data_IF_243079136116
#
_entry.id   IF_243079136116
#
_cell.length_a   1.000
_cell.length_b   1.000
_cell.length_c   1.000
_cell.angle_alpha   90.00
_cell.angle_beta   90.00
_cell.angle_gamma   90.00
#
_symmetry.space_group_name_H-M   'P 1'
#
loop_
_entity.id
_entity.type
_entity.pdbx_description
1 polymer ?
#
# COMPACT_ATOMS: atom_id res chain seq x y z
N UNK A 1 -3.02 12.37 23.21
CA UNK A 1 -3.42 12.89 21.48
C UNK A 1 -2.87 11.72 20.03
N UNK A 2 -1.97 11.93 19.94
CA UNK A 2 -1.69 10.74 18.58
C UNK A 2 -2.93 9.75 18.14
N UNK A 3 -3.00 8.87 19.39
CA UNK A 3 -3.78 7.50 18.87
C UNK A 3 -5.04 8.13 18.55
N UNK A 4 -5.71 9.15 18.78
CA UNK A 4 -7.24 9.57 18.82
C UNK A 4 -7.28 9.97 17.20
N UNK A 5 -6.14 10.63 16.94
CA UNK A 5 -6.60 10.85 15.72
C UNK A 5 -6.44 9.92 14.47
N UNK A 6 -5.72 8.69 15.19
CA UNK A 6 -5.43 7.56 14.04
C UNK A 6 -6.93 6.98 13.98
N UNK A 7 -7.47 6.64 15.27
CA UNK A 7 -8.57 5.85 15.61
C UNK A 7 -9.89 6.64 15.04
N UNK A 8 -9.64 8.06 14.64
CA UNK A 8 -10.62 8.73 13.92
C UNK A 8 -11.21 8.47 12.46
N UNK A 9 -9.62 8.66 11.70
CA UNK A 9 -9.13 8.38 10.76
C UNK A 9 -9.79 7.19 9.55
N UNK A 10 -9.21 6.08 10.84
CA UNK A 10 -9.75 4.69 10.29
C UNK A 10 -10.98 4.71 9.93
N UNK A 11 -12.02 5.39 10.93
CA UNK A 11 -13.68 5.12 11.69
C UNK A 11 -14.22 5.60 10.38
N UNK A 12 -13.64 7.35 9.94
CA UNK A 12 -14.58 7.94 9.28
C UNK A 12 -14.12 7.23 7.79
N UNK A 13 -12.94 6.65 7.45
CA UNK A 13 -12.78 5.49 5.93
C UNK A 13 -13.45 4.48 5.89
N UNK A 14 -13.61 3.58 7.59
CA UNK A 14 -14.23 2.45 7.37
C UNK A 14 -15.83 2.79 7.11
N UNK A 15 -16.19 3.43 7.70
CA UNK A 15 -17.72 3.99 7.96
C UNK A 15 -18.18 5.07 6.28
N UNK A 16 -17.32 5.49 5.87
CA UNK A 16 -17.74 5.74 4.58
C UNK A 16 -17.45 4.25 3.66
N UNK A 17 -16.73 3.82 3.46
CA UNK A 17 -16.51 2.47 2.64
C UNK A 17 -17.57 1.12 3.48
N UNK A 18 -18.16 1.49 4.35
CA UNK A 18 -19.33 0.42 4.87
C UNK A 18 -20.54 1.55 3.94
N UNK A 19 -20.72 2.29 4.56
CA UNK A 19 -22.25 3.53 3.78
C UNK A 19 -21.86 3.12 2.34
N UNK A 20 -21.00 3.04 1.31
CA UNK A 20 -21.06 2.77 -0.01
C UNK A 20 -21.39 1.54 -0.04
N UNK A 21 -21.23 0.25 0.83
CA UNK A 21 -22.05 -1.21 0.80
C UNK A 21 -20.75 -1.91 0.93
N UNK A 22 -19.84 -1.63 1.12
CA UNK A 22 -18.20 -2.33 1.47
C UNK A 22 -19.08 -3.74 1.99
N UNK A 23 -18.36 -4.79 1.19
CA UNK A 23 -18.24 -6.11 1.84
C UNK A 23 -17.00 -6.53 2.19
N UNK A 24 -17.07 -6.67 3.62
CA UNK A 24 -15.53 -6.57 4.36
C UNK A 24 -15.33 -8.19 4.30
N UNK A 25 -13.72 -8.04 4.78
CA UNK A 25 -12.92 -9.91 4.54
C UNK A 25 -12.15 -9.79 5.60
N UNK A 26 -11.50 -10.90 5.79
CA UNK A 26 -10.33 -11.24 7.00
C UNK A 26 -9.13 -11.80 6.22
N UNK A 27 -8.24 -10.85 6.24
CA UNK A 27 -6.49 -11.25 6.02
C UNK A 27 -5.40 -11.20 7.24
N UNK A 28 -5.38 -12.53 7.62
CA UNK A 28 -4.89 -12.40 9.12
C UNK A 28 -5.04 -11.47 10.09
N UNK A 29 -6.55 -11.69 10.51
CA UNK A 29 -6.85 -10.82 11.69
C UNK A 29 -6.62 -9.08 11.29
N UNK A 30 -6.46 -8.53 10.02
CA UNK A 30 -7.08 -7.52 9.37
C UNK A 30 -8.17 -7.50 8.68
N UNK A 31 -9.35 -6.46 8.71
CA UNK A 31 -10.46 -6.60 7.86
C UNK A 31 -9.91 -5.41 6.88
N UNK A 32 -10.16 -5.93 5.34
CA UNK A 32 -10.24 -5.93 4.35
C UNK A 32 -10.91 -5.29 3.50
N UNK A 33 -11.52 -4.28 2.66
CA UNK A 33 -12.58 -4.13 1.77
C UNK A 33 -12.00 -5.25 0.41
N UNK A 34 -13.51 -6.11 0.24
CA UNK A 34 -13.00 -7.04 -0.72
C UNK A 34 -13.83 -6.78 -2.22
N UNK A 35 -14.87 -6.06 -2.02
CA UNK A 35 -15.66 -5.65 -3.30
C UNK A 35 -16.88 -4.68 -2.43
N UNK A 36 -17.78 -3.80 -3.56
CA UNK A 36 -19.19 -3.39 -3.08
C UNK A 36 -20.58 -3.64 -3.71
N UNK A 37 -21.04 -3.95 -2.68
CA UNK A 37 -22.49 -4.16 -2.92
C UNK A 37 -23.26 -3.78 -2.95
N UNK A 38 -24.82 -4.41 -3.12
CA UNK A 38 -26.05 -2.82 -2.29
C UNK A 38 -26.30 -4.12 -0.51
N UNK A 39 -26.97 -2.86 0.10
CA UNK A 39 -26.55 -3.57 1.42
C UNK A 39 -27.24 -4.79 2.30
N UNK A 40 -28.08 -5.01 1.20
CA UNK A 40 -28.80 -6.55 1.10
C UNK A 40 -28.31 -7.77 0.39
N UNK A 41 -27.16 -7.17 -0.29
CA UNK A 41 -26.39 -8.47 -0.46
C UNK A 41 -26.28 -9.20 0.62
N UNK A 42 -26.42 -10.77 0.42
CA UNK A 42 -25.94 -11.45 0.77
C UNK A 42 -24.75 -12.57 -0.06
N UNK A 43 -23.75 -12.85 0.24
CA UNK A 43 -22.73 -13.65 -0.42
C UNK A 43 -22.88 -14.97 -0.32
N UNK A 44 -23.56 -15.94 -1.45
CA UNK A 44 -23.12 -17.42 -1.52
C UNK A 44 -22.09 -18.03 -1.58
N UNK A 45 -21.12 -18.40 -1.05
CA UNK A 45 -20.01 -19.08 -1.11
C UNK A 45 -19.94 -20.39 -1.65
N UNK A 46 -18.96 -20.74 -2.49
CA UNK A 46 -19.40 -21.97 -3.77
C UNK A 46 -17.82 -22.42 -3.99
N UNK A 47 -17.31 -23.60 -4.07
CA UNK A 47 -16.01 -24.26 -4.40
C UNK A 47 -15.93 -23.87 -5.95
N UNK A 48 -17.31 -23.23 -6.89
CA UNK A 48 -17.24 -22.36 -7.97
C UNK A 48 -17.13 -20.94 -7.86
N UNK A 49 -17.60 -20.14 -8.73
CA UNK A 49 -17.91 -18.84 -8.67
C UNK A 49 -19.17 -18.27 -7.74
N UNK A 50 -19.24 -17.52 -6.71
CA UNK A 50 -20.06 -16.95 -5.48
C UNK A 50 -21.35 -16.16 -6.54
N UNK A 51 -22.11 -15.81 -5.92
CA UNK A 51 -22.85 -14.62 -6.52
C UNK A 51 -22.43 -13.62 -6.66
N UNK A 52 -21.36 -13.18 -6.00
CA UNK A 52 -19.97 -12.17 -5.78
C UNK A 52 -19.19 -11.77 -7.64
N UNK A 53 -19.32 -12.76 -8.07
CA UNK A 53 -18.61 -12.47 -9.27
C UNK A 53 -18.94 -11.71 -10.20
N UNK A 54 -20.24 -12.02 -10.90
CA UNK A 54 -20.80 -10.94 -11.96
C UNK A 54 -20.73 -9.11 -11.18
N UNK A 55 -20.89 -8.86 -9.77
CA UNK A 55 -20.24 -7.55 -8.76
C UNK A 55 -19.17 -7.03 -9.17
N UNK A 56 -17.86 -8.08 -9.09
CA UNK A 56 -16.81 -7.93 -9.12
C UNK A 56 -16.36 -7.76 -10.07
N UNK A 57 -16.98 -8.45 -11.17
CA UNK A 57 -16.57 -8.39 -12.64
C UNK A 57 -17.15 -7.02 -13.12
N UNK A 58 -18.05 -6.05 -12.69
CA UNK A 58 -18.44 -4.72 -13.23
C UNK A 58 -17.51 -3.93 -12.04
N UNK A 59 -17.34 -3.55 -11.26
CA UNK A 59 -15.66 -3.24 -10.39
C UNK A 59 -15.02 -3.16 -12.15
N UNK A 60 -14.34 -4.27 -12.03
CA UNK A 60 -13.08 -5.17 -13.35
C UNK A 60 -13.68 -3.42 -14.67
N UNK A 61 -14.65 -4.23 -15.22
CA UNK A 61 -14.90 -3.06 -15.71
C UNK A 61 -14.82 -1.91 -16.01
N UNK A 62 -15.46 -1.19 -14.72
CA UNK A 62 -15.19 0.28 -14.22
C UNK A 62 -13.95 0.60 -14.41
N UNK A 63 -13.07 0.03 -13.67
CA UNK A 63 -11.87 0.73 -13.40
C UNK A 63 -11.25 0.16 -15.34
N UNK A 64 -11.63 -0.82 -16.22
CA UNK A 64 -10.69 -0.67 -17.35
C UNK A 64 -11.42 0.60 -18.42
N UNK A 65 -12.65 0.88 -18.29
CA UNK A 65 -13.50 2.18 -19.13
C UNK A 65 -13.83 3.20 -18.33
N UNK A 66 -13.35 3.38 -17.32
CA UNK A 66 -13.54 4.62 -16.66
C UNK A 66 -12.54 5.14 -15.54
N UNK A 67 -12.95 4.81 -14.38
CA UNK A 67 -12.19 4.75 -12.95
C UNK A 67 -12.55 4.14 -12.04
N UNK A 68 -11.56 3.65 -11.13
CA UNK A 68 -11.57 2.71 -10.06
C UNK A 68 -10.70 3.66 -9.14
N UNK A 69 -10.74 3.46 -7.95
CA UNK A 69 -10.44 4.22 -6.69
C UNK A 69 -10.31 2.85 -5.73
N UNK A 70 -8.93 2.13 -5.69
CA UNK A 70 -8.74 1.07 -4.42
C UNK A 70 -7.79 1.29 -3.29
N UNK A 71 -8.37 0.85 -2.42
CA UNK A 71 -7.59 1.12 -1.08
C UNK A 71 -6.65 -0.05 -0.37
N UNK A 72 -5.30 0.58 -0.76
CA UNK A 72 -3.67 0.23 -0.27
C UNK A 72 -3.75 0.53 0.82
N UNK A 73 -4.09 1.71 1.83
CA UNK A 73 -3.52 1.23 3.13
C UNK A 73 -3.26 0.00 3.82
N UNK A 74 -3.20 -0.98 3.60
CA UNK A 74 -2.95 -2.04 4.55
C UNK A 74 -1.16 -2.50 3.83
N UNK A 75 -0.75 -1.68 3.21
CA UNK A 75 0.83 -1.37 2.49
C UNK A 75 1.66 -1.36 3.68
N UNK A 76 2.62 -1.17 4.13
CA UNK A 76 3.36 -0.73 5.26
C UNK A 76 4.23 0.14 4.06
N UNK A 77 4.92 0.95 4.96
CA UNK A 77 5.46 2.40 4.09
C UNK A 77 6.28 2.68 5.15
N UNK A 78 7.13 3.04 4.80
CA UNK A 78 8.88 3.88 5.66
C UNK A 78 9.43 4.76 4.91
N UNK A 79 9.42 5.77 5.73
CA UNK A 79 10.26 7.42 5.03
C UNK A 79 11.72 7.21 5.34
N UNK A 80 12.43 7.26 4.65
CA UNK A 80 13.81 6.88 4.65
C UNK A 80 14.06 8.69 4.53
N UNK A 81 15.36 9.11 5.36
CA UNK A 81 15.99 10.44 4.85
C UNK A 81 17.26 10.31 6.01
N UNK A 82 18.09 11.58 5.41
CA UNK A 82 19.27 11.64 5.55
C UNK A 82 20.38 11.49 4.45
N UNK A 83 21.73 12.74 4.90
CA UNK A 83 22.59 12.68 3.83
C UNK A 83 22.83 11.53 3.42
N UNK A 84 23.08 10.33 3.68
CA UNK A 84 23.57 9.20 3.37
C UNK A 84 22.26 8.50 2.93
N UNK A 85 20.95 8.58 2.42
CA UNK A 85 19.89 8.06 2.27
C UNK A 85 20.31 7.14 0.44
N UNK A 86 20.26 7.85 0.53
CA UNK A 86 20.37 6.90 -1.76
C UNK A 86 21.47 5.95 -1.54
N UNK A 87 23.28 6.59 -0.82
CA UNK A 87 23.76 5.59 -0.99
C UNK A 87 23.37 3.95 -0.14
N UNK A 88 22.91 4.59 0.77
CA UNK A 88 22.03 3.42 1.46
C UNK A 88 20.96 2.03 1.13
N UNK A 89 19.97 3.04 0.45
CA UNK A 89 19.31 2.67 -0.09
C UNK A 89 19.88 1.93 -1.58
N UNK A 90 20.91 2.10 -2.12
CA UNK A 90 21.54 1.44 -3.37
C UNK A 90 22.20 0.45 -3.16
N UNK A 91 22.54 0.32 -1.87
CA UNK A 91 23.23 -0.61 -1.13
C UNK A 91 22.49 -2.28 -0.78
N UNK A 92 21.50 -2.12 0.24
CA UNK A 92 20.40 -2.79 0.42
C UNK A 92 19.54 -3.08 -0.79
N UNK A 93 18.84 -2.41 -1.64
CA UNK A 93 18.35 -2.80 -2.86
C UNK A 93 18.69 -3.28 -4.06
N UNK A 94 18.55 -4.30 -4.34
CA UNK A 94 19.00 -5.15 -5.54
C UNK A 94 18.48 -4.39 -7.55
N UNK A 95 18.40 -3.52 -7.13
CA UNK A 95 17.52 -2.61 -8.35
C UNK A 95 18.28 -1.33 -8.79
N UNK A 96 18.50 -0.89 -9.72
CA UNK A 96 18.59 1.06 -10.14
C UNK A 96 17.13 1.80 -9.13
N UNK A 97 18.12 2.50 -8.48
CA UNK A 97 16.89 3.55 -8.20
C UNK A 97 16.24 4.21 -8.69
N UNK A 98 14.87 4.32 -8.28
CA UNK A 98 14.46 5.75 -9.49
C UNK A 98 14.72 7.02 -9.12
N UNK A 99 14.63 7.93 -10.53
CA UNK A 99 14.85 8.87 -10.69
C UNK A 99 13.81 9.93 -9.62
N UNK A 100 14.21 10.80 -9.54
CA UNK A 100 13.22 12.08 -9.20
C UNK A 100 12.11 12.08 -9.23
N UNK A 101 10.93 11.88 -8.83
CA UNK A 101 9.60 11.94 -8.55
C UNK A 101 8.88 11.04 -9.43
N UNK A 102 9.48 9.45 -9.09
CA UNK A 102 9.06 8.13 -10.06
C UNK A 102 9.73 7.24 -8.75
N UNK A 103 8.62 6.22 -9.31
CA UNK A 103 9.03 4.60 -8.22
C UNK A 103 9.02 3.75 -9.31
N UNK A 104 9.41 2.60 -8.75
CA UNK A 104 10.36 1.51 -8.90
C UNK A 104 10.29 0.29 -8.15
N UNK A 105 10.22 -0.68 -8.91
CA UNK A 105 10.25 -1.72 -8.35
C UNK A 105 11.63 -2.12 -7.43
N UNK A 106 11.78 -2.40 -6.48
CA UNK A 106 13.05 -2.83 -5.88
C UNK A 106 13.29 -4.07 -4.86
N UNK A 107 12.98 -5.56 -5.49
CA UNK A 107 13.66 -6.12 -4.94
C UNK A 107 14.95 -6.38 -3.58
N UNK A 108 14.68 -6.76 -2.33
CA UNK A 108 16.04 -6.64 -1.35
C UNK A 108 16.18 -8.04 -1.27
N UNK A 109 17.58 -8.62 -1.23
CA UNK A 109 18.22 -9.66 -1.15
C UNK A 109 18.94 -9.45 0.25
N UNK A 110 19.14 -10.87 0.63
CA UNK A 110 20.32 -11.23 1.96
C UNK A 110 21.56 -11.60 0.82
N UNK A 111 22.91 -11.26 1.72
CA UNK A 111 24.32 -11.87 1.28
C UNK A 111 24.09 -12.85 0.77
N UNK A 112 23.37 -14.07 0.58
CA UNK A 112 23.76 -15.14 -0.15
C UNK A 112 22.60 -14.59 -1.41
N UNK A 113 21.69 -13.91 -1.89
CA UNK A 113 21.27 -13.65 -2.96
C UNK A 113 19.61 -14.43 -2.78
N UNK A 114 19.17 -14.12 -1.55
CA UNK A 114 17.83 -14.93 -1.47
C UNK A 114 16.86 -13.42 -1.53
N UNK A 115 15.62 -13.76 -1.47
CA UNK A 115 14.87 -12.77 -1.50
C UNK A 115 14.57 -12.16 -0.26
N UNK A 116 14.48 -11.23 0.24
CA UNK A 116 14.24 -10.49 1.72
C UNK A 116 12.93 -9.49 1.33
N UNK A 117 12.78 -8.95 0.59
CA UNK A 117 11.49 -8.10 0.19
C UNK A 117 11.31 -8.00 -1.35
N UNK A 118 10.06 -7.50 -1.83
CA UNK A 118 10.09 -7.05 -2.47
C UNK A 118 8.93 -6.10 -2.79
N UNK A 119 9.56 -4.65 -2.96
CA UNK A 119 9.30 -3.94 -2.14
C UNK A 119 9.02 -2.74 -3.33
N UNK A 120 8.80 -1.78 -2.78
CA UNK A 120 8.95 -0.75 -4.44
C UNK A 120 8.80 0.61 -3.26
N UNK A 121 10.23 1.23 -3.99
CA UNK A 121 10.74 2.51 -3.78
C UNK A 121 10.20 3.90 -4.44
N UNK A 122 9.59 4.68 -3.71
CA UNK A 122 9.70 6.22 -4.36
C UNK A 122 10.67 7.18 -3.80
N UNK A 123 11.55 7.86 -5.18
CA UNK A 123 12.37 9.30 -5.07
C UNK A 123 11.08 10.12 -4.91
N UNK A 124 11.24 11.29 -3.77
CA UNK A 124 10.46 11.89 -3.93
C UNK A 124 11.38 13.35 -4.54
N UNK A 125 12.37 13.21 -4.72
CA UNK A 125 13.01 14.09 -5.31
C UNK A 125 13.40 15.62 -4.63
N UNK A 126 13.58 15.38 -3.45
CA UNK A 126 13.81 16.47 -2.34
C UNK A 126 14.92 15.50 -1.27
N UNK A 127 15.44 14.56 -1.78
CA UNK A 127 16.33 13.61 -0.66
C UNK A 127 15.35 13.14 -0.25
N UNK A 128 14.30 13.02 -0.09
CA UNK A 128 13.19 11.90 0.96
C UNK A 128 12.94 10.84 0.27
N UNK A 129 12.71 9.59 0.13
CA UNK A 129 12.52 8.73 0.04
C UNK A 129 11.50 7.63 0.77
N UNK A 130 10.67 6.93 0.43
CA UNK A 130 9.83 5.92 0.52
C UNK A 130 9.81 4.98 -0.07
N UNK A 131 9.77 3.68 1.22
CA UNK A 131 9.90 1.97 0.73
C UNK A 131 8.39 2.02 1.50
N UNK A 132 7.66 1.12 0.10
CA UNK A 132 6.43 0.42 0.49
C UNK A 132 6.75 -0.97 0.04
N UNK A 133 5.93 -1.81 1.43
CA UNK A 133 6.01 -2.90 0.88
C UNK A 133 4.52 -4.12 1.56
N UNK A 134 4.86 -5.19 2.03
CA UNK A 134 3.54 -6.03 2.74
C UNK A 134 3.42 -5.36 3.62
N UNK A 135 2.13 -5.62 4.32
CA UNK A 135 1.63 -5.07 5.85
C UNK A 135 2.25 -6.00 6.87
N UNK A 136 2.59 -7.11 6.32
CA UNK A 136 2.50 -8.55 6.90
C UNK A 136 4.02 -9.04 7.59
N UNK A 137 5.08 -8.25 6.34
CA UNK A 137 6.22 -8.18 6.86
C UNK A 137 7.02 -7.17 7.38
N UNK A 138 6.09 -5.79 7.59
CA UNK A 138 6.47 -4.36 8.52
C UNK A 138 7.13 -4.54 9.41
N UNK A 139 7.14 -5.42 10.37
CA UNK A 139 8.03 -5.55 11.61
C UNK A 139 9.33 -6.02 11.58
N UNK A 140 9.20 -7.12 10.33
CA UNK A 140 10.42 -7.99 9.76
C UNK A 140 11.42 -7.14 8.67
N UNK A 141 10.89 -6.33 7.96
CA UNK A 141 11.46 -5.14 6.67
C UNK A 141 12.14 -4.16 7.98
N UNK A 142 11.40 -3.53 9.41
CA UNK A 142 11.96 -2.36 9.92
C UNK A 142 12.96 -3.18 10.78
N UNK A 143 12.87 -4.42 11.08
CA UNK A 143 14.14 -4.76 11.99
C UNK A 143 15.36 -5.12 11.12
N UNK A 144 15.22 -5.61 9.65
CA UNK A 144 15.81 -5.66 8.74
C UNK A 144 16.73 -4.37 8.23
N UNK A 145 15.70 -3.78 8.02
CA UNK A 145 16.58 -2.45 7.84
C UNK A 145 17.43 -1.94 8.96
N UNK A 146 16.72 -1.54 10.60
CA UNK A 146 17.66 -1.43 11.72
C UNK A 146 18.78 -1.61 11.40
N UNK A 147 19.17 -3.18 11.32
CA UNK A 147 20.33 -3.94 11.38
C UNK A 147 21.35 -3.89 10.72
N UNK A 148 20.69 -3.21 8.84
CA UNK A 148 21.66 -2.86 8.24
C UNK A 148 21.68 -1.13 8.16
N UNK A 149 21.09 -0.51 9.01
CA UNK A 149 21.10 1.01 9.14
C UNK A 149 22.56 1.53 9.33
N UNK A 150 23.14 2.50 8.00
CA UNK A 150 24.35 3.19 8.24
C UNK A 150 24.10 5.00 8.90
N UNK A 151 25.29 5.12 9.11
CA UNK A 151 25.42 6.18 9.60
C UNK A 151 24.92 7.34 8.55
N UNK A 152 24.32 8.39 9.23
CA UNK A 152 23.25 9.60 8.13
C UNK A 152 22.13 9.33 7.73
N UNK A 153 21.80 8.58 8.07
CA UNK A 153 20.41 7.47 7.48
C UNK A 153 19.72 7.50 8.54
N UNK A 154 18.44 8.05 8.36
CA UNK A 154 17.09 7.87 9.20
C UNK A 154 15.97 7.25 8.26
N UNK A 155 15.73 6.26 9.40
CA UNK A 155 14.13 5.96 8.86
C UNK A 155 13.33 5.65 9.91
N UNK A 156 11.95 6.40 9.53
CA UNK A 156 11.03 6.14 10.17
C UNK A 156 9.52 4.95 9.52
N UNK A 157 9.10 4.35 10.62
CA UNK A 157 7.85 3.79 10.34
C UNK A 157 6.73 4.48 9.95
N UNK A 158 5.87 4.54 9.05
CA UNK A 158 4.66 5.93 8.71
C UNK A 158 3.35 5.26 9.51
N UNK A 159 3.94 3.99 9.74
CA UNK A 159 2.43 3.52 10.47
C UNK A 159 1.08 3.62 9.77
N UNK A 160 0.06 4.19 10.64
CA UNK A 160 -0.91 3.81 9.99
C UNK A 160 -1.42 5.08 10.14
N UNK A 161 -0.90 6.10 10.14
CA UNK A 161 -0.70 7.71 10.24
C UNK A 161 -1.28 8.27 9.14
N UNK A 162 -0.84 7.21 8.04
CA UNK A 162 -1.58 7.02 6.27
C UNK A 162 -2.55 6.29 5.70
N UNK A 163 -3.18 6.78 5.25
CA UNK A 163 -4.49 6.10 4.41
C UNK A 163 -3.78 5.81 2.54
N UNK A 164 -3.72 4.56 2.14
CA UNK A 164 -3.11 4.70 0.94
C UNK A 164 -4.26 4.45 -0.63
N UNK A 165 -4.38 5.39 -1.08
CA UNK A 165 -5.10 4.53 -2.58
C UNK A 165 -4.70 4.32 -3.80
N UNK A 166 -5.30 3.23 -4.88
CA UNK A 166 -4.24 3.53 -5.85
C UNK A 166 -5.60 3.76 -7.09
N UNK A 167 -5.36 5.00 -7.65
CA UNK A 167 -6.78 5.37 -8.38
C UNK A 167 -6.43 5.43 -9.93
N UNK A 168 -6.86 4.80 -10.50
CA UNK A 168 -6.73 3.73 -12.11
C UNK A 168 -7.67 3.63 -12.82
N UNK A 169 -7.45 3.91 -13.87
CA UNK A 169 -8.33 3.70 -15.41
C UNK A 169 -8.16 5.04 -15.94
N UNK A 170 -8.65 5.19 -17.46
CA UNK A 170 -8.50 6.10 -18.21
C UNK A 170 -8.83 7.68 -17.93
N UNK A 171 -9.90 7.49 -17.13
CA UNK A 171 -10.17 8.97 -16.45
C UNK A 171 -9.60 9.14 -15.65
N UNK A 172 -8.82 8.43 -14.77
CA UNK A 172 -7.82 8.95 -13.81
C UNK A 172 -7.25 10.02 -13.34
N UNK A 173 -6.68 10.74 -14.52
CA UNK A 173 -5.95 12.08 -14.44
C UNK A 173 -7.22 13.22 -14.35
N UNK A 174 -8.18 13.13 -14.75
CA UNK A 174 -9.45 13.64 -15.26
C UNK A 174 -10.44 14.17 -13.60
N UNK A 175 -10.18 13.35 -12.68
CA UNK A 175 -10.14 13.12 -11.34
C UNK A 175 -9.30 13.94 -10.56
N UNK A 176 -8.32 13.35 -10.45
CA UNK A 176 -7.18 14.34 -9.94
C UNK A 176 -6.98 15.71 -10.49
N UNK A 177 -7.38 16.13 -11.51
CA UNK A 177 -7.29 17.34 -11.87
C UNK A 177 -8.21 18.39 -11.14
N UNK A 178 -9.30 17.89 -10.19
CA UNK A 178 -10.73 18.04 -9.90
C UNK A 178 -10.11 18.98 -8.53
#
# INVERSE_FOLDING_TARGET
HTRDRRQRQMCIRDSAMTEAGCQWGNSWDLEVPLYFASKEFEENPSLKRSNAFPIVGDECKAVRSDVGLLDITGFSRFEVTGPNAEAWLNNIMASKLPKPGRAGLAPMLSEEGKLKGDLTVFNWGDGTWWIMGSYYLRAWHMRWFSDHLADGVSIKDLGEDWAGFSLSGPNSKGVMSK
#
